data_IF_974041420523
#
_entry.id   IF_974041420523
#
_cell.length_a   1.000
_cell.length_b   1.000
_cell.length_c   1.000
_cell.angle_alpha   90.00
_cell.angle_beta   90.00
_cell.angle_gamma   90.00
#
_symmetry.space_group_name_H-M   'P 1'
#
loop_
_entity.id
_entity.type
_entity.pdbx_description
1 polymer ?
#
# COMPACT_ATOMS: atom_id res chain seq x y z
N UNK A 1 -18.83 13.42 11.37
CA UNK A 1 -18.43 11.86 12.17
C UNK A 1 -18.93 11.55 12.72
N UNK A 2 -19.27 9.69 12.83
CA UNK A 2 -19.84 9.01 13.96
C UNK A 2 -19.10 8.97 15.44
N UNK A 3 -18.29 9.54 15.41
CA UNK A 3 -17.41 9.71 16.64
C UNK A 3 -16.42 10.81 17.00
N UNK A 4 -16.46 11.41 17.98
CA UNK A 4 -15.65 12.84 17.67
C UNK A 4 -14.04 12.81 17.25
N UNK A 5 -13.96 12.26 16.34
CA UNK A 5 -12.33 12.25 15.64
C UNK A 5 -12.88 13.53 14.71
N UNK A 6 -11.00 13.47 14.16
CA UNK A 6 -10.87 15.12 13.60
C UNK A 6 -10.21 14.71 12.26
N UNK A 7 -10.62 14.79 10.88
CA UNK A 7 -9.74 14.68 9.64
C UNK A 7 -8.20 14.95 10.04
N UNK A 8 -7.27 14.06 8.99
CA UNK A 8 -5.87 14.23 9.08
C UNK A 8 -5.76 15.69 8.97
N UNK A 9 -5.98 16.56 7.91
CA UNK A 9 -6.07 18.13 7.30
C UNK A 9 -6.39 18.87 8.86
N UNK A 10 -6.88 18.73 9.42
CA UNK A 10 -7.70 19.52 10.72
C UNK A 10 -6.47 19.23 11.39
N UNK A 11 -6.12 18.13 11.59
CA UNK A 11 -4.60 18.05 12.87
C UNK A 11 -3.60 18.53 12.40
N UNK A 12 -3.46 18.82 10.95
CA UNK A 12 -2.15 19.69 10.50
C UNK A 12 -2.23 21.20 10.57
N UNK A 13 -3.48 21.64 10.79
CA UNK A 13 -3.53 22.95 11.18
C UNK A 13 -3.23 23.57 11.55
N UNK A 14 -3.97 22.67 13.09
CA UNK A 14 -3.84 22.87 14.53
C UNK A 14 -2.79 22.91 14.83
N UNK A 15 -1.95 21.86 14.68
CA UNK A 15 -0.11 21.60 14.94
C UNK A 15 0.36 22.73 14.10
N UNK A 16 -0.02 23.74 13.11
CA UNK A 16 0.75 24.47 12.40
C UNK A 16 -0.15 25.81 12.99
N UNK A 17 -0.46 25.80 14.09
CA UNK A 17 -1.22 27.18 14.97
C UNK A 17 -2.01 27.74 14.19
N UNK A 18 -2.29 27.45 13.12
CA UNK A 18 -3.79 28.14 12.36
C UNK A 18 -4.69 27.47 12.72
N UNK A 19 -5.25 28.07 14.67
CA UNK A 19 -5.95 28.08 15.39
C UNK A 19 -7.66 27.67 14.70
N UNK A 20 -8.30 26.67 15.79
CA UNK A 20 -9.53 26.10 15.55
C UNK A 20 -9.64 25.53 17.05
N UNK A 21 -9.87 26.36 17.49
CA UNK A 21 -10.76 26.08 18.57
C UNK A 21 -12.66 26.10 18.25
N UNK A 22 -13.01 25.05 17.40
CA UNK A 22 -14.14 25.75 17.02
C UNK A 22 -14.77 23.94 17.12
N UNK A 23 -16.24 23.84 17.69
CA UNK A 23 -16.73 22.88 18.10
C UNK A 23 -17.11 21.86 16.73
N UNK A 24 -18.00 21.04 16.46
CA UNK A 24 -18.42 20.59 15.53
C UNK A 24 -18.91 20.97 14.70
N UNK A 25 -19.03 22.16 14.68
CA UNK A 25 -19.30 22.69 13.80
C UNK A 25 -18.10 23.94 12.35
N UNK A 26 -17.42 23.72 13.16
CA UNK A 26 -16.08 24.32 12.30
C UNK A 26 -16.09 24.01 10.66
N UNK A 27 -16.39 24.79 9.72
CA UNK A 27 -15.87 24.49 8.68
C UNK A 27 -14.57 24.86 8.38
N UNK A 28 -13.00 24.32 8.86
CA UNK A 28 -12.10 25.31 9.07
C UNK A 28 -11.28 24.69 7.87
N UNK A 29 -11.41 23.41 7.87
CA UNK A 29 -10.71 22.51 6.32
C UNK A 29 -11.11 23.15 5.51
N UNK A 30 -12.45 23.72 5.04
CA UNK A 30 -12.89 24.37 3.93
C UNK A 30 -12.97 25.43 3.84
N UNK A 31 -12.63 26.37 5.32
CA UNK A 31 -12.26 27.65 4.62
C UNK A 31 -10.75 27.82 4.18
N UNK A 32 -10.16 26.94 5.18
CA UNK A 32 -8.75 27.27 4.63
C UNK A 32 -8.30 26.50 2.86
N UNK A 33 -9.31 25.78 2.45
CA UNK A 33 -9.23 25.24 0.74
C UNK A 33 -10.33 26.77 0.58
N UNK A 34 -10.83 27.19 0.70
CA UNK A 34 -11.32 28.23 -0.12
C UNK A 34 -10.62 29.44 -0.23
N UNK A 35 -10.03 29.67 1.33
CA UNK A 35 -8.97 30.65 1.13
C UNK A 35 -7.39 30.94 0.63
N UNK A 36 -7.43 29.76 0.19
CA UNK A 36 -5.87 29.00 -0.29
C UNK A 36 -6.13 28.95 -2.34
N UNK A 37 -7.70 28.95 -2.15
CA UNK A 37 -8.09 28.99 -3.90
C UNK A 37 -8.04 30.20 -4.38
N UNK A 38 -8.68 31.22 -3.60
CA UNK A 38 -8.77 32.50 -3.49
C UNK A 38 -7.42 33.55 -3.76
N UNK A 39 -6.49 32.84 -2.89
CA UNK A 39 -5.57 33.03 -3.56
C UNK A 39 -4.48 33.08 -4.44
N UNK A 40 -4.74 31.79 -5.26
CA UNK A 40 -3.65 30.88 -6.22
C UNK A 40 -4.04 30.77 -7.16
N UNK A 41 -5.46 30.60 -7.06
CA UNK A 41 -6.52 30.04 -8.08
C UNK A 41 -7.49 30.90 -8.98
N UNK A 42 -8.14 31.55 -8.64
CA UNK A 42 -8.99 32.94 -9.51
C UNK A 42 -8.13 33.89 -10.49
N UNK A 43 -7.68 34.08 -9.71
CA UNK A 43 -6.27 34.98 -11.34
C UNK A 43 -6.38 34.02 -12.28
N UNK A 44 -6.30 32.80 -12.03
CA UNK A 44 -5.42 31.87 -13.13
C UNK A 44 -6.41 31.21 -14.34
N UNK A 45 -8.06 32.10 -14.46
CA UNK A 45 -9.32 31.54 -14.67
C UNK A 45 -9.59 32.93 -15.37
N UNK A 46 -10.26 33.27 -16.50
CA UNK A 46 -11.22 34.04 -16.89
C UNK A 46 -12.55 34.51 -16.86
N UNK A 47 -13.18 33.12 -16.64
CA UNK A 47 -14.48 32.50 -16.88
C UNK A 47 -15.36 33.14 -15.95
N UNK A 48 -14.70 33.57 -14.36
CA UNK A 48 -15.63 34.02 -13.65
C UNK A 48 -15.27 35.60 -12.88
N UNK A 49 -15.81 36.46 -12.76
CA UNK A 49 -15.90 37.18 -12.29
C UNK A 49 -15.31 37.75 -10.58
N UNK A 50 -16.41 36.40 -9.87
CA UNK A 50 -16.59 36.35 -8.31
C UNK A 50 -15.85 35.04 -7.88
N UNK A 51 -15.37 35.08 -6.43
CA UNK A 51 -14.33 33.97 -6.38
C UNK A 51 -16.09 32.86 -5.96
N UNK A 52 -17.54 32.87 -5.73
CA UNK A 52 -18.04 32.55 -5.27
C UNK A 52 -18.99 31.70 -6.97
N UNK A 53 -19.02 32.09 -7.73
CA UNK A 53 -19.27 32.05 -8.64
C UNK A 53 -18.33 30.71 -9.35
N UNK A 54 -16.52 31.10 -9.38
CA UNK A 54 -16.04 30.19 -9.58
C UNK A 54 -16.12 28.54 -8.73
N UNK A 55 -16.23 28.96 -7.49
CA UNK A 55 -15.88 27.92 -6.14
C UNK A 55 -17.17 27.34 -6.57
N UNK A 56 -18.52 27.39 -6.57
CA UNK A 56 -19.66 27.15 -6.47
C UNK A 56 -19.75 25.91 -8.15
N UNK A 57 -19.37 27.13 -9.39
CA UNK A 57 -19.12 26.03 -10.45
C UNK A 57 -18.06 24.83 -10.79
N UNK A 58 -16.85 25.33 -9.49
CA UNK A 58 -16.21 24.14 -9.89
C UNK A 58 -16.58 23.23 -9.09
N UNK A 59 -17.24 23.07 -7.89
CA UNK A 59 -17.40 22.10 -6.75
C UNK A 59 -18.70 21.08 -7.35
N UNK A 60 -19.25 22.01 -8.48
CA UNK A 60 -20.49 21.36 -9.12
C UNK A 60 -20.05 20.56 -10.44
N UNK A 61 -19.22 20.84 -10.92
CA UNK A 61 -18.39 20.41 -12.19
C UNK A 61 -17.68 19.13 -11.89
N UNK A 62 -16.66 19.27 -10.89
CA UNK A 62 -15.68 18.31 -10.10
C UNK A 62 -14.36 18.68 -11.02
N UNK A 63 -13.98 19.81 -11.78
CA UNK A 63 -12.59 20.31 -12.33
C UNK A 63 -13.12 22.34 -12.80
N UNK A 64 -11.85 22.61 -13.00
CA UNK A 64 -11.62 24.20 -13.23
C UNK A 64 -10.78 24.01 -14.97
N UNK A 65 -11.31 25.04 -15.85
CA UNK A 65 -10.09 25.58 -15.95
C UNK A 65 -8.86 26.42 -15.58
N UNK A 66 -7.93 26.30 -15.58
CA UNK A 66 -7.20 27.32 -15.19
C UNK A 66 -6.29 27.91 -16.63
N UNK A 67 -5.54 28.98 -16.28
CA UNK A 67 -4.25 29.28 -17.51
C UNK A 67 -3.27 27.96 -17.49
N UNK A 68 -3.01 27.57 -18.69
CA UNK A 68 -2.09 26.42 -18.98
C UNK A 68 -0.36 26.95 -17.95
N UNK A 69 0.07 26.24 -17.37
CA UNK A 69 1.64 26.25 -16.62
C UNK A 69 2.69 26.26 -17.70
N UNK A 70 3.19 26.80 -17.53
CA UNK A 70 4.65 27.12 -18.63
C UNK A 70 5.07 25.96 -18.51
N UNK A 71 5.58 24.78 -19.54
CA UNK A 71 5.94 23.67 -19.12
C UNK A 71 7.46 23.57 -18.46
N UNK A 72 7.22 22.91 -17.42
CA UNK A 72 8.60 22.39 -16.54
C UNK A 72 9.66 21.88 -17.68
N UNK A 73 10.98 22.59 -17.89
CA UNK A 73 12.29 21.82 -18.32
C UNK A 73 12.35 20.78 -17.46
N UNK A 74 12.37 19.45 -17.72
CA UNK A 74 13.24 18.69 -17.49
C UNK A 74 14.26 18.51 -17.46
N UNK A 75 15.37 17.99 -16.23
CA UNK A 75 16.41 18.22 -16.10
C UNK A 75 16.92 16.59 -17.00
N UNK A 76 18.12 16.71 -17.92
CA UNK A 76 18.74 15.81 -17.79
C UNK A 76 19.00 14.89 -16.99
N UNK A 77 18.63 13.52 -16.46
CA UNK A 77 19.48 13.04 -15.26
C UNK A 77 20.03 11.66 -15.55
N UNK A 78 20.91 11.29 -15.14
CA UNK A 78 21.50 10.32 -15.60
C UNK A 78 21.09 8.97 -14.57
N UNK A 79 20.51 8.23 -15.49
CA UNK A 79 20.05 6.88 -14.29
C UNK A 79 21.29 5.80 -13.90
N UNK A 80 22.01 5.92 -12.66
CA UNK A 80 23.32 4.77 -12.67
C UNK A 80 22.00 3.48 -12.78
N UNK A 81 21.90 2.55 -14.15
CA UNK A 81 21.45 1.62 -14.30
C UNK A 81 22.33 0.01 -13.59
N UNK A 82 23.50 0.66 -12.92
CA UNK A 82 24.24 -0.93 -12.65
C UNK A 82 23.61 -1.01 -11.60
N UNK A 83 22.44 -2.25 -11.78
CA UNK A 83 22.05 -2.80 -10.25
C UNK A 83 22.89 -3.97 -10.61
N UNK A 84 24.08 -3.89 -9.70
CA UNK A 84 24.70 -5.43 -9.47
C UNK A 84 23.83 -6.40 -8.90
N UNK A 85 23.31 -6.97 -9.93
CA UNK A 85 22.80 -8.52 -9.73
C UNK A 85 23.57 -9.46 -8.95
N UNK A 86 23.10 -9.39 -7.26
CA UNK A 86 24.05 -10.34 -6.62
C UNK A 86 23.32 -11.86 -7.33
N UNK A 87 24.04 -13.35 -7.75
CA UNK A 87 23.76 -14.20 -7.41
C UNK A 87 23.51 -14.81 -6.84
N UNK A 88 22.04 -14.53 -6.10
CA UNK A 88 21.51 -15.48 -4.79
C UNK A 88 21.18 -16.74 -5.48
N UNK A 89 20.57 -17.85 -4.20
CA UNK A 89 19.94 -18.97 -4.76
C UNK A 89 18.69 -18.51 -4.82
N UNK A 90 18.22 -17.64 -4.33
CA UNK A 90 16.73 -17.09 -4.06
C UNK A 90 16.73 -15.52 -4.55
N UNK A 91 15.65 -15.51 -5.12
CA UNK A 91 15.12 -14.27 -5.39
C UNK A 91 14.01 -13.72 -4.53
N UNK A 92 14.16 -12.31 -3.91
CA UNK A 92 12.89 -12.04 -3.06
C UNK A 92 11.99 -10.56 -3.47
N UNK A 93 10.45 -11.34 -4.20
CA UNK A 93 9.78 -10.43 -4.73
C UNK A 93 9.06 -9.69 -3.53
N UNK A 94 8.79 -8.80 -3.14
CA UNK A 94 8.40 -7.58 -2.64
C UNK A 94 7.19 -7.46 -3.21
N UNK A 95 5.59 -7.50 -2.73
CA UNK A 95 4.43 -7.45 -3.44
C UNK A 95 3.02 -6.78 -2.40
N UNK A 96 2.30 -5.97 -2.59
CA UNK A 96 1.41 -5.24 -2.31
C UNK A 96 0.08 -6.28 -2.23
N UNK A 97 -0.47 -6.38 -0.73
CA UNK A 97 -1.48 -7.02 -0.58
C UNK A 97 -2.97 -6.34 -0.40
N UNK A 98 -3.78 -6.87 0.00
CA UNK A 98 -5.27 -6.50 0.45
C UNK A 98 -5.60 -5.15 1.44
N UNK A 99 -4.56 -5.29 2.35
CA UNK A 99 -4.13 -4.37 3.45
C UNK A 99 -3.12 -3.15 3.09
N UNK A 100 -2.55 -3.07 1.73
CA UNK A 100 -1.50 -1.72 1.49
C UNK A 100 -0.36 -2.26 2.39
N UNK A 101 -0.06 -1.41 2.46
CA UNK A 101 1.51 -1.00 2.85
C UNK A 101 1.72 -0.96 4.24
N UNK A 102 0.67 -1.95 5.20
CA UNK A 102 0.33 -1.56 6.57
C UNK A 102 -0.97 -0.52 6.79
N UNK A 103 -1.01 0.01 6.07
CA UNK A 103 -1.58 1.61 6.71
C UNK A 103 -2.82 0.83 6.87
N UNK A 104 -3.63 -0.26 6.80
CA UNK A 104 -5.22 -0.81 7.36
C UNK A 104 -4.90 -2.24 7.87
N UNK A 105 -3.43 -2.07 8.31
CA UNK A 105 -3.39 -3.22 9.09
C UNK A 105 -4.22 -3.73 10.98
N UNK A 106 -4.60 -2.23 11.10
CA UNK A 106 -5.52 -2.23 12.14
C UNK A 106 -7.07 -2.49 12.07
N UNK A 107 -7.43 -2.63 10.75
CA UNK A 107 -8.84 -2.92 10.35
C UNK A 107 -9.38 -4.46 10.66
N UNK A 108 -10.03 -4.92 11.54
CA UNK A 108 -10.14 -6.00 11.44
C UNK A 108 -10.97 -6.49 9.94
N UNK A 109 -11.91 -6.02 9.88
CA UNK A 109 -12.51 -6.33 8.90
C UNK A 109 -11.75 -6.71 7.41
N UNK A 110 -10.65 -5.60 7.33
CA UNK A 110 -10.12 -5.83 6.16
C UNK A 110 -8.86 -7.49 6.51
N UNK A 111 -8.50 -7.34 7.82
CA UNK A 111 -7.59 -8.38 8.19
C UNK A 111 -8.45 -10.08 8.04
N UNK A 112 -9.53 -10.11 8.08
CA UNK A 112 -10.67 -10.94 7.63
C UNK A 112 -10.74 -11.32 5.88
N UNK A 113 -10.83 -10.52 5.45
CA UNK A 113 -10.51 -10.45 3.75
C UNK A 113 -9.80 -11.39 3.39
N UNK A 114 -9.91 -12.43 2.55
CA UNK A 114 -9.32 -13.47 1.94
C UNK A 114 -8.50 -13.21 0.96
N UNK A 115 -7.35 -13.49 0.83
CA UNK A 115 -6.51 -12.79 -0.19
C UNK A 115 -7.34 -13.40 -1.50
N UNK A 116 -7.24 -12.67 -2.18
CA UNK A 116 -7.70 -13.04 -3.85
C UNK A 116 -6.91 -14.36 -4.37
N UNK A 117 -5.79 -14.80 -4.28
CA UNK A 117 -4.89 -15.89 -5.15
C UNK A 117 -4.63 -17.00 -3.24
N UNK A 118 -4.38 -16.77 -2.38
CA UNK A 118 -4.06 -17.67 -1.28
C UNK A 118 -5.09 -18.46 -0.69
N UNK A 119 -6.16 -17.36 -0.13
CA UNK A 119 -7.13 -17.32 0.77
C UNK A 119 -6.56 -16.86 2.05
N UNK A 120 -5.31 -16.95 2.53
CA UNK A 120 -5.32 -16.77 3.57
C UNK A 120 -5.96 -15.12 4.11
N UNK A 121 -5.84 -15.55 5.68
CA UNK A 121 -6.41 -14.04 6.44
C UNK A 121 -5.64 -13.99 7.69
N UNK A 122 -5.80 -12.95 7.80
CA UNK A 122 -5.06 -12.45 9.39
C UNK A 122 -3.40 -12.44 9.66
N UNK A 123 -2.83 -13.25 8.95
CA UNK A 123 -1.47 -12.93 8.98
C UNK A 123 -0.70 -12.54 7.52
N UNK A 124 0.81 -12.35 8.00
CA UNK A 124 1.51 -12.32 6.77
C UNK A 124 2.37 -13.38 6.73
N UNK A 125 2.66 -13.93 5.34
CA UNK A 125 3.41 -15.09 5.25
C UNK A 125 4.46 -14.87 4.39
N UNK A 126 5.43 -16.37 4.01
CA UNK A 126 5.97 -16.29 2.42
C UNK A 126 5.58 -17.47 2.00
N UNK A 127 5.55 -16.81 0.53
CA UNK A 127 5.07 -17.84 -0.81
C UNK A 127 6.10 -17.82 -1.40
N UNK A 128 6.47 -19.63 -1.75
CA UNK A 128 7.03 -20.42 -2.80
C UNK A 128 6.42 -21.32 -3.85
N UNK A 129 7.06 -21.90 -4.64
CA UNK A 129 6.86 -22.84 -5.18
C UNK A 129 6.71 -24.16 -4.17
N UNK A 130 5.79 -25.10 -4.64
CA UNK A 130 5.41 -26.43 -3.30
C UNK A 130 6.84 -27.26 -3.84
N UNK A 131 7.26 -27.31 -4.80
CA UNK A 131 9.12 -28.22 -5.25
C UNK A 131 10.30 -27.55 -4.04
N UNK A 132 9.73 -26.39 -4.16
CA UNK A 132 10.62 -25.42 -3.14
C UNK A 132 10.60 -25.83 -1.59
N UNK A 133 9.10 -25.40 -1.11
CA UNK A 133 8.63 -26.48 0.26
C UNK A 133 9.27 -27.72 0.08
N UNK A 134 8.75 -28.68 -0.96
CA UNK A 134 9.34 -29.92 -0.25
C UNK A 134 10.86 -29.80 -0.59
N UNK A 135 11.72 -29.20 -1.07
CA UNK A 135 13.48 -29.48 -0.94
C UNK A 135 13.53 -28.83 0.82
N UNK A 136 13.20 -27.73 0.66
CA UNK A 136 13.43 -27.23 2.46
C UNK A 136 13.17 -27.58 3.34
N UNK A 137 11.80 -28.11 3.52
CA UNK A 137 11.24 -29.13 4.75
C UNK A 137 11.75 -30.56 4.75
N UNK A 138 12.84 -31.20 3.95
CA UNK A 138 12.43 -32.12 3.48
C UNK A 138 11.53 -33.11 3.38
N UNK A 139 10.73 -33.58 2.75
CA UNK A 139 9.37 -33.87 2.48
C UNK A 139 9.52 -34.78 1.09
N UNK A 140 9.51 -35.97 1.14
CA UNK A 140 9.10 -36.75 -0.53
C UNK A 140 8.24 -36.42 -1.39
N UNK A 141 8.78 -36.52 -1.98
CA UNK A 141 8.56 -35.82 -3.49
C UNK A 141 7.87 -36.68 -4.54
N UNK A 142 8.59 -38.36 -4.17
CA UNK A 142 8.03 -39.31 -5.05
C UNK A 142 6.63 -39.75 -5.37
N UNK A 143 5.92 -39.21 -4.04
CA UNK A 143 4.43 -39.28 -4.56
C UNK A 143 3.68 -38.12 -4.07
N UNK A 144 3.58 -37.25 -5.37
CA UNK A 144 2.91 -36.35 -5.87
C UNK A 144 1.69 -35.26 -4.28
N UNK A 145 1.08 -36.55 -4.11
CA UNK A 145 -0.27 -36.57 -3.46
C UNK A 145 0.29 -36.34 -2.09
N UNK A 146 0.93 -37.48 -2.15
CA UNK A 146 1.41 -37.36 -0.23
C UNK A 146 2.44 -35.95 0.24
N UNK A 147 3.17 -36.03 -0.11
CA UNK A 147 3.79 -34.58 -0.59
C UNK A 147 3.10 -32.85 -0.44
N UNK A 148 1.85 -33.55 -1.43
CA UNK A 148 1.33 -31.77 -1.29
C UNK A 148 0.61 -32.04 0.51
N UNK A 149 -0.39 -33.24 0.50
CA UNK A 149 -1.01 -33.83 1.80
C UNK A 149 -0.21 -33.18 3.11
N UNK A 150 1.58 -33.77 2.90
CA UNK A 150 2.36 -32.90 3.77
C UNK A 150 2.86 -31.87 3.97
N UNK A 151 2.90 -31.01 3.42
CA UNK A 151 2.72 -29.18 3.38
C UNK A 151 1.73 -28.92 3.76
N UNK A 152 0.66 -29.28 3.61
CA UNK A 152 -0.61 -28.83 3.76
C UNK A 152 -1.74 -29.13 4.70
N UNK A 153 -1.77 -30.86 4.93
CA UNK A 153 -2.27 -31.25 5.78
C UNK A 153 -1.34 -30.96 7.44
N UNK A 154 -0.30 -31.21 7.16
CA UNK A 154 1.14 -31.21 8.33
C UNK A 154 1.12 -30.12 8.91
N UNK A 155 0.20 -28.83 8.37
CA UNK A 155 -0.22 -27.85 8.96
C UNK A 155 -1.28 -27.12 9.81
N UNK A 156 -1.89 -28.36 10.10
CA UNK A 156 -3.24 -27.95 10.16
C UNK A 156 -3.39 -27.53 12.33
N UNK A 157 -2.33 -27.93 12.84
CA UNK A 157 -1.60 -27.35 13.80
C UNK A 157 -0.56 -26.69 14.32
N UNK A 158 0.26 -27.01 12.94
CA UNK A 158 1.48 -25.82 13.25
C UNK A 158 1.84 -25.60 11.69
N UNK A 159 2.29 -24.50 11.53
CA UNK A 159 2.68 -23.84 10.39
C UNK A 159 4.16 -24.45 9.99
N UNK A 160 5.24 -24.72 8.76
CA UNK A 160 5.81 -24.45 8.02
C UNK A 160 6.42 -23.25 8.90
N UNK A 161 7.65 -22.45 9.11
CA UNK A 161 8.20 -21.33 9.14
C UNK A 161 9.64 -21.39 8.39
N UNK A 162 10.25 -20.26 7.59
CA UNK A 162 11.41 -20.26 7.56
C UNK A 162 11.66 -18.62 7.76
N UNK A 163 12.84 -18.24 7.43
CA UNK A 163 13.41 -17.07 8.07
C UNK A 163 14.47 -16.52 6.82
N UNK A 164 13.55 -15.45 5.95
CA UNK A 164 14.40 -14.72 4.64
C UNK A 164 15.53 -13.89 5.67
N UNK A 165 16.86 -14.19 4.51
CA UNK A 165 17.47 -13.03 5.15
C UNK A 165 17.64 -12.21 3.95
N UNK A 166 18.28 -10.66 3.93
CA UNK A 166 18.56 -9.99 2.79
C UNK A 166 19.57 -8.98 3.26
N UNK A 167 20.33 -9.44 3.12
CA UNK A 167 21.64 -7.64 4.20
C UNK A 167 21.35 -8.20 5.29
N UNK A 168 21.49 -7.33 6.12
CA UNK A 168 21.13 -6.95 7.34
C UNK A 168 19.95 -7.51 8.06
N UNK A 169 19.24 -7.92 7.22
CA UNK A 169 17.23 -7.83 7.51
C UNK A 169 17.05 -9.66 7.67
N UNK A 170 16.92 -9.60 8.63
CA UNK A 170 15.83 -11.01 8.71
C UNK A 170 13.97 -10.88 9.17
N UNK A 171 13.57 -11.57 8.68
CA UNK A 171 11.99 -11.58 8.77
C UNK A 171 11.44 -13.10 9.01
N UNK A 172 11.16 -13.56 10.21
CA UNK A 172 10.70 -14.81 10.18
C UNK A 172 8.97 -15.29 10.11
N UNK A 173 8.67 -15.81 9.33
CA UNK A 173 7.45 -15.69 8.87
C UNK A 173 6.73 -17.65 8.57
N UNK A 174 5.57 -17.90 8.49
CA UNK A 174 5.01 -19.03 7.93
C UNK A 174 5.38 -19.38 6.47
N UNK A 175 5.20 -20.13 6.12
CA UNK A 175 5.31 -20.34 4.41
C UNK A 175 3.95 -21.15 4.43
N UNK A 176 3.36 -20.38 3.25
CA UNK A 176 2.76 -21.33 2.13
C UNK A 176 3.09 -21.39 0.70
N UNK A 177 2.66 -22.98 0.39
CA UNK A 177 3.35 -23.04 -1.00
C UNK A 177 2.37 -22.67 -1.46
N UNK A 178 2.74 -21.87 -3.17
CA UNK A 178 1.66 -21.54 -4.14
C UNK A 178 2.30 -22.43 -5.57
N UNK A 179 0.78 -22.77 -5.71
CA UNK A 179 0.96 -23.64 -6.95
C UNK A 179 1.26 -22.56 -8.29
N UNK A 180 2.19 -22.62 -9.02
CA UNK A 180 2.84 -21.90 -10.36
C UNK A 180 3.66 -20.65 -9.56
N UNK A 181 3.86 -20.68 -8.89
CA UNK A 181 5.33 -19.33 -8.56
C UNK A 181 6.69 -20.53 -8.87
N UNK A 182 7.14 -19.51 -9.57
CA UNK A 182 8.73 -19.89 -9.57
C UNK A 182 9.63 -20.83 -8.89
N UNK A 183 10.36 -21.70 -9.27
CA UNK A 183 11.71 -21.78 -8.32
C UNK A 183 12.13 -20.92 -8.12
N UNK A 184 12.63 -21.08 -6.60
CA UNK A 184 13.82 -20.39 -6.46
C UNK A 184 13.33 -18.87 -6.25
N UNK A 185 12.15 -18.17 -6.22
CA UNK A 185 11.18 -16.97 -5.83
C UNK A 185 10.58 -17.18 -4.59
N UNK A 186 10.71 -15.79 -4.00
CA UNK A 186 10.02 -15.62 -2.37
C UNK A 186 9.72 -14.71 -2.35
N UNK A 187 7.77 -14.60 -2.15
CA UNK A 187 6.76 -13.91 -1.98
C UNK A 187 7.00 -13.16 -0.65
N UNK A 188 6.81 -12.25 -0.19
CA UNK A 188 6.48 -11.67 0.26
C UNK A 188 6.07 -10.22 0.77
N UNK A 189 4.41 -10.45 1.31
CA UNK A 189 3.30 -8.89 1.34
C UNK A 189 4.33 -7.85 1.96
N UNK A 190 4.03 -7.05 1.80
CA UNK A 190 4.24 -5.45 2.49
C UNK A 190 3.05 -4.94 3.21
#
# INVERSE_FOLDING_TARGET
PLYNTRQAQESFLVWANKSIRGGSESKVFYNFIKENWTANNIGNQSDYITFDEFWNWTVHNGFTNTASLDAIELQDFEIDANVEVSSSEWEVALYQNELGLGQYASNPWLQELPSAITKVVWDNYITMSPSDCFKLFGINDEDPKAAWDGVHLGQEDKAFVATVKAGDNELTLPVFPLPGQSQGTIGVAM
#
